data_IF_650665784243
#
_entry.id   IF_650665784243
#
_cell.length_a   1.000
_cell.length_b   1.000
_cell.length_c   1.000
_cell.angle_alpha   90.00
_cell.angle_beta   90.00
_cell.angle_gamma   90.00
#
_symmetry.space_group_name_H-M   'P 1'
#
loop_
_entity.id
_entity.type
_entity.pdbx_description
1 polymer ?
#
# COMPACT_ATOMS: atom_id res chain seq x y z
N UNK A 1 -1.59 4.73 -29.50
CA UNK A 1 -2.18 4.90 -28.17
C UNK A 1 -1.69 6.31 -28.31
N UNK A 2 -2.91 7.51 -28.11
CA UNK A 2 -3.23 9.18 -28.30
C UNK A 2 -1.81 9.53 -27.77
N UNK A 3 -1.43 10.81 -28.13
CA UNK A 3 -0.47 11.69 -27.78
C UNK A 3 -0.84 12.49 -26.65
N UNK A 4 -2.51 12.63 -26.98
CA UNK A 4 -3.04 13.92 -26.03
C UNK A 4 -4.23 13.11 -25.68
N UNK A 5 -4.95 12.92 -24.75
CA UNK A 5 -6.24 12.77 -23.62
C UNK A 5 -6.47 13.78 -23.02
N UNK A 6 -7.69 14.37 -23.14
CA UNK A 6 -8.36 15.53 -22.65
C UNK A 6 -9.11 15.11 -21.34
N UNK A 7 -9.19 15.66 -20.35
CA UNK A 7 -10.12 15.70 -18.80
C UNK A 7 -10.93 16.53 -18.74
N UNK A 8 -12.03 16.27 -17.77
CA UNK A 8 -13.08 17.15 -17.51
C UNK A 8 -12.55 18.30 -16.84
N UNK A 9 -11.21 18.30 -15.99
CA UNK A 9 -11.06 19.16 -14.86
C UNK A 9 -9.51 18.47 -14.58
N UNK A 10 -9.21 19.73 -13.83
CA UNK A 10 -7.51 19.32 -13.17
C UNK A 10 -7.42 18.34 -11.53
N UNK A 11 -7.13 19.34 -10.68
CA UNK A 11 -6.96 18.45 -9.51
C UNK A 11 -8.61 18.98 -8.62
N UNK A 12 -9.32 19.59 -8.70
CA UNK A 12 -10.42 20.48 -8.53
C UNK A 12 -11.47 20.70 -10.06
N UNK A 13 -12.68 20.56 -9.37
CA UNK A 13 -13.84 21.23 -10.44
C UNK A 13 -13.39 22.05 -11.06
N UNK A 14 -12.92 23.09 -10.42
CA UNK A 14 -12.93 24.67 -11.25
C UNK A 14 -11.73 24.90 -11.83
N UNK A 15 -10.68 23.50 -11.67
CA UNK A 15 -9.48 23.96 -13.07
C UNK A 15 -9.76 23.29 -13.98
N UNK A 16 -10.36 23.79 -15.04
CA UNK A 16 -10.59 23.33 -16.27
C UNK A 16 -10.19 24.76 -17.52
N UNK A 17 -9.70 24.20 -18.93
CA UNK A 17 -9.53 22.63 -19.31
C UNK A 17 -8.25 22.25 -18.15
N UNK A 18 -8.03 20.91 -18.66
CA UNK A 18 -7.16 19.75 -18.24
C UNK A 18 -7.01 18.72 -18.93
N UNK A 19 -5.37 18.31 -19.44
CA UNK A 19 -5.40 17.56 -20.05
C UNK A 19 -4.31 16.30 -19.71
N UNK A 20 -3.76 15.43 -20.32
CA UNK A 20 -2.95 14.46 -20.42
C UNK A 20 -1.87 14.76 -21.55
N UNK A 21 -0.90 14.72 -21.39
CA UNK A 21 0.21 14.86 -22.81
C UNK A 21 1.44 13.71 -22.84
N UNK A 22 1.70 12.97 -24.08
CA UNK A 22 2.52 12.20 -23.93
C UNK A 22 4.26 13.05 -23.65
N UNK A 23 5.10 12.93 -22.87
CA UNK A 23 6.33 13.56 -23.07
C UNK A 23 6.93 13.45 -24.51
N UNK A 24 7.97 14.25 -24.50
CA UNK A 24 8.75 14.17 -25.63
C UNK A 24 7.62 14.53 -27.40
N UNK A 25 6.94 14.34 -27.23
CA UNK A 25 5.70 14.19 -28.35
C UNK A 25 5.54 12.81 -28.86
N UNK A 26 5.82 11.60 -27.95
CA UNK A 26 5.51 10.44 -28.39
C UNK A 26 3.95 10.17 -28.30
N UNK A 27 3.61 8.73 -28.32
CA UNK A 27 2.10 7.94 -27.25
C UNK A 27 2.21 8.02 -26.06
N UNK A 28 1.37 8.09 -25.29
CA UNK A 28 0.61 7.66 -24.18
C UNK A 28 1.05 6.26 -23.66
N UNK A 29 0.84 5.86 -22.40
CA UNK A 29 1.41 4.46 -22.23
C UNK A 29 0.58 3.92 -21.75
N UNK A 30 -0.93 4.42 -22.11
CA UNK A 30 -1.78 3.51 -21.71
C UNK A 30 -3.17 4.17 -22.53
N UNK A 31 -4.36 2.80 -22.67
CA UNK A 31 -5.61 3.53 -23.32
C UNK A 31 -6.85 2.99 -22.19
N UNK A 32 -7.53 3.36 -22.73
CA UNK A 32 -8.96 3.40 -22.29
C UNK A 32 -9.52 1.95 -22.60
N UNK A 33 -9.69 1.11 -21.54
CA UNK A 33 -10.83 -0.03 -21.87
C UNK A 33 -12.16 0.18 -21.55
N UNK A 34 -12.22 0.80 -20.60
CA UNK A 34 -13.80 0.83 -19.72
C UNK A 34 -13.72 2.67 -19.29
N UNK A 35 -15.01 3.10 -19.41
CA UNK A 35 -15.27 4.52 -18.35
C UNK A 35 -14.08 5.51 -18.87
N UNK A 36 -13.74 6.45 -17.65
CA UNK A 36 -12.79 7.25 -18.05
C UNK A 36 -12.27 7.82 -17.40
N UNK A 37 -10.36 8.15 -17.07
CA UNK A 37 -9.87 8.59 -15.90
C UNK A 37 -9.78 10.05 -15.36
N UNK A 38 -10.10 10.71 -14.15
CA UNK A 38 -10.05 12.09 -14.25
C UNK A 38 -8.39 12.23 -13.94
N UNK A 39 -8.14 13.22 -13.70
CA UNK A 39 -6.74 13.68 -13.58
C UNK A 39 -6.16 13.41 -11.94
N UNK A 40 -6.54 13.18 -10.83
CA UNK A 40 -6.04 12.75 -10.02
C UNK A 40 -6.02 11.06 -10.45
N UNK A 41 -7.09 10.19 -11.06
CA UNK A 41 -6.95 9.20 -11.55
C UNK A 41 -5.80 9.21 -12.51
N UNK A 42 -5.11 9.77 -12.92
CA UNK A 42 -3.97 9.46 -13.44
C UNK A 42 -2.90 9.39 -12.75
N UNK A 43 -2.57 10.35 -11.62
CA UNK A 43 -1.83 10.54 -10.80
C UNK A 43 -1.63 9.05 -9.89
N UNK A 44 -2.87 8.79 -9.62
CA UNK A 44 -2.56 7.21 -8.60
C UNK A 44 -2.14 6.51 -9.88
N UNK A 45 -2.94 6.15 -11.26
CA UNK A 45 -2.57 4.92 -11.68
C UNK A 45 -1.11 5.12 -12.22
N UNK A 46 -0.24 6.23 -12.38
CA UNK A 46 1.11 6.43 -13.05
C UNK A 46 2.21 5.90 -12.00
N UNK A 47 1.85 6.59 -10.75
CA UNK A 47 2.61 5.95 -9.31
C UNK A 47 2.38 4.54 -8.54
N UNK A 48 1.15 4.73 -9.03
CA UNK A 48 1.03 2.74 -8.40
C UNK A 48 1.13 1.34 -9.68
N UNK A 49 1.19 2.11 -10.93
CA UNK A 49 1.59 1.00 -11.92
C UNK A 49 3.02 0.86 -11.95
N UNK A 50 4.17 1.85 -11.78
CA UNK A 50 5.68 2.17 -11.92
C UNK A 50 6.19 0.94 -10.32
N UNK A 51 5.46 0.85 -9.22
CA UNK A 51 5.31 0.24 -8.07
C UNK A 51 5.12 -0.98 -8.68
N UNK A 52 3.96 -1.64 -8.75
CA UNK A 52 3.87 -3.06 -9.37
C UNK A 52 4.41 -3.57 -10.29
N UNK A 53 5.04 -2.55 -10.90
CA UNK A 53 6.22 -2.94 -12.13
C UNK A 53 7.32 -3.24 -11.46
N UNK A 54 7.90 -2.60 -10.86
CA UNK A 54 9.36 -2.77 -10.10
C UNK A 54 9.31 -3.71 -8.89
N UNK A 55 7.98 -3.72 -8.10
CA UNK A 55 7.71 -5.35 -7.28
C UNK A 55 7.82 -6.39 -8.39
N UNK A 56 7.10 -6.66 -9.30
CA UNK A 56 6.94 -7.72 -10.13
C UNK A 56 8.56 -7.93 -10.58
N UNK A 57 9.14 -6.97 -11.10
CA UNK A 57 10.83 -7.09 -11.62
C UNK A 57 11.46 -7.79 -10.53
N UNK A 58 11.71 -6.84 -9.38
CA UNK A 58 12.64 -7.08 -7.84
C UNK A 58 12.46 -8.28 -7.35
N UNK A 59 10.92 -8.63 -7.16
CA UNK A 59 10.83 -10.18 -6.68
C UNK A 59 10.42 -11.21 -7.66
N UNK A 60 9.78 -10.93 -8.98
CA UNK A 60 9.62 -12.40 -9.93
C UNK A 60 8.39 -12.75 -9.14
N UNK A 61 7.62 -12.08 -8.44
CA UNK A 61 5.83 -12.73 -8.56
C UNK A 61 4.95 -11.73 -8.67
N UNK A 62 3.87 -11.65 -9.38
CA UNK A 62 2.96 -11.23 -9.46
C UNK A 62 2.53 -10.27 -8.10
N UNK A 63 1.98 -8.83 -8.53
CA UNK A 63 2.11 -7.41 -7.62
C UNK A 63 1.01 -6.85 -7.81
N UNK A 64 0.50 -6.11 -6.73
CA UNK A 64 -0.53 -5.61 -6.46
C UNK A 64 -0.74 -4.61 -5.80
N UNK A 65 -1.04 -2.85 -6.01
CA UNK A 65 -1.59 -2.02 -5.38
C UNK A 65 -2.57 -1.51 -5.07
N UNK A 66 -2.82 -0.59 -4.24
CA UNK A 66 -3.99 0.59 -3.57
C UNK A 66 -3.87 1.22 -3.23
N UNK A 67 -3.92 2.34 -4.26
CA UNK A 67 -3.78 4.10 -4.35
C UNK A 67 -5.06 4.72 -3.70
N UNK A 68 -4.54 5.66 -2.79
CA UNK A 68 -5.72 6.94 -2.64
C UNK A 68 -4.86 7.96 -2.13
N UNK A 69 -5.29 9.22 -3.11
CA UNK A 69 -4.45 10.36 -2.89
C UNK A 69 -3.23 10.27 -3.11
N UNK A 70 -2.27 9.86 -4.64
CA UNK A 70 -1.09 9.58 -4.43
C UNK A 70 -0.25 8.56 -3.64
N UNK A 71 -0.75 7.68 -3.34
CA UNK A 71 -0.25 7.39 -2.00
C UNK A 71 -0.76 6.05 -1.79
N UNK A 72 0.12 4.40 -1.49
CA UNK A 72 -0.24 3.70 -2.04
C UNK A 72 -1.01 3.22 -0.23
N UNK A 73 -2.23 2.75 -0.52
CA UNK A 73 -2.56 2.44 1.48
C UNK A 73 -2.23 1.17 1.61
N UNK A 74 -1.99 0.34 0.12
CA UNK A 74 -1.10 -1.10 0.32
C UNK A 74 -0.71 -1.47 -0.82
N UNK A 75 0.41 -2.30 -0.45
CA UNK A 75 0.92 -2.90 -1.84
C UNK A 75 1.63 -4.53 -1.54
N UNK A 76 1.38 -5.31 -1.83
CA UNK A 76 2.01 -6.54 -1.98
C UNK A 76 2.13 -7.56 -3.13
N UNK A 77 3.27 -8.25 -3.32
CA UNK A 77 3.16 -9.88 -4.05
C UNK A 77 2.58 -10.44 -3.90
N UNK A 78 2.27 -11.54 -4.47
CA UNK A 78 1.10 -12.96 -4.68
C UNK A 78 2.02 -14.21 -3.45
N UNK A 79 1.81 -13.83 -2.29
CA UNK A 79 2.11 -14.83 -1.54
C UNK A 79 0.44 -15.39 -0.92
N UNK A 80 0.85 -16.57 -1.01
CA UNK A 80 -0.45 -16.97 -0.79
C UNK A 80 -1.09 -17.07 0.84
N UNK A 81 -2.48 -16.53 0.74
CA UNK A 81 -2.97 -15.91 2.12
C UNK A 81 -3.23 -17.32 3.46
N UNK A 82 -2.93 -16.86 4.67
CA UNK A 82 -3.44 -18.14 5.97
C UNK A 82 -4.98 -17.66 5.47
N UNK A 83 -5.15 -18.11 6.34
CA UNK A 83 -6.69 -18.13 6.78
C UNK A 83 -7.31 -16.96 7.42
N UNK A 84 -6.54 -16.37 8.60
CA UNK A 84 -6.23 -15.83 9.52
C UNK A 84 -7.20 -14.04 8.74
N UNK A 85 -5.42 -14.02 7.42
CA UNK A 85 -5.70 -12.51 6.16
C UNK A 85 -6.39 -12.92 5.48
N UNK A 86 -7.11 -14.01 4.95
CA UNK A 86 -8.05 -13.98 3.61
C UNK A 86 -9.13 -13.64 4.38
N UNK A 87 -9.68 -14.16 5.74
CA UNK A 87 -10.67 -13.52 6.48
C UNK A 87 -11.21 -12.34 6.69
N UNK A 88 -10.07 -11.46 6.85
CA UNK A 88 -9.75 -10.17 7.93
C UNK A 88 -9.84 -9.63 6.55
N UNK A 89 -9.40 -10.17 5.40
CA UNK A 89 -9.63 -9.10 4.05
C UNK A 89 -10.66 -9.33 3.71
N UNK A 90 -11.73 -9.99 4.06
CA UNK A 90 -13.08 -10.18 3.17
C UNK A 90 -12.82 -11.45 1.80
N UNK A 91 -11.96 -11.85 1.64
CA UNK A 91 -11.42 -12.39 0.22
C UNK A 91 -11.97 -13.99 0.24
N UNK A 92 -13.04 -14.14 1.30
CA UNK A 92 -13.32 -15.65 1.06
C UNK A 92 -14.50 -15.86 0.10
N UNK A 93 -14.86 -16.85 -0.38
CA UNK A 93 -15.76 -17.32 -1.56
C UNK A 93 -15.40 -17.25 -2.91
N UNK A 94 -14.18 -16.78 -3.04
CA UNK A 94 -13.53 -17.35 -4.15
C UNK A 94 -12.03 -17.73 -4.56
N UNK A 95 -11.96 -18.71 -5.33
CA UNK A 95 -10.48 -19.41 -5.39
C UNK A 95 -9.24 -18.12 -5.79
N UNK A 96 -8.12 -18.48 -4.85
CA UNK A 96 -7.30 -17.15 -5.29
C UNK A 96 -6.28 -17.35 -6.14
N UNK A 97 -5.81 -17.23 -7.12
CA UNK A 97 -4.79 -16.81 -8.09
C UNK A 97 -3.53 -15.87 -7.14
N UNK A 98 -2.52 -16.03 -7.67
CA UNK A 98 -1.36 -15.59 -7.15
C UNK A 98 -1.63 -13.72 -7.25
N UNK A 99 -2.27 -13.45 -8.11
CA UNK A 99 -2.59 -12.11 -8.31
C UNK A 99 -3.79 -11.40 -7.36
N UNK A 100 -4.69 -12.46 -7.59
CA UNK A 100 -5.34 -12.09 -6.67
C UNK A 100 -5.33 -12.17 -4.99
N UNK A 101 -4.67 -12.93 -4.51
CA UNK A 101 -3.38 -13.06 -3.31
C UNK A 101 -2.83 -12.02 -3.12
N UNK A 102 -2.68 -10.82 -4.13
CA UNK A 102 -1.68 -10.08 -4.00
C UNK A 102 -2.38 -8.98 -3.92
N UNK A 103 -3.45 -8.66 -4.84
CA UNK A 103 -4.89 -7.42 -4.38
C UNK A 103 -5.36 -7.64 -3.26
N UNK A 104 -5.91 -8.88 -2.39
CA UNK A 104 -6.41 -9.12 -1.35
C UNK A 104 -5.38 -8.72 -0.54
N UNK A 105 -4.15 -8.64 -0.37
CA UNK A 105 -3.36 -8.14 0.45
C UNK A 105 -3.06 -6.85 0.30
N UNK A 106 -2.86 -6.32 -0.47
CA UNK A 106 -2.86 -5.03 -0.62
C UNK A 106 -4.01 -4.16 -0.64
N UNK A 107 -4.94 -4.07 -0.78
CA UNK A 107 -6.55 -3.36 -0.26
C UNK A 107 -6.39 -4.04 1.38
N UNK A 108 -6.15 -5.32 1.95
CA UNK A 108 -6.57 -5.56 3.18
C UNK A 108 -5.35 -4.97 3.99
N UNK A 109 -4.36 -4.18 3.85
CA UNK A 109 -3.87 -3.31 4.66
C UNK A 109 -4.04 -2.73 5.04
N UNK A 110 -4.92 -1.44 4.55
CA UNK A 110 -5.90 -0.32 5.24
C UNK A 110 -7.16 -0.44 4.44
N UNK A 111 -8.08 -1.33 4.66
CA UNK A 111 -9.30 -1.41 4.10
C UNK A 111 -10.19 -0.04 4.35
N UNK A 112 -10.12 0.92 5.03
CA UNK A 112 -11.16 1.80 5.32
C UNK A 112 -10.25 3.02 4.35
N UNK A 113 -8.86 3.31 4.16
CA UNK A 113 -7.81 3.90 3.35
C UNK A 113 -8.48 3.81 2.12
N UNK A 114 -8.79 2.30 1.75
CA UNK A 114 -8.59 1.34 0.45
C UNK A 114 -10.15 1.86 0.01
N UNK A 115 -10.75 2.46 0.74
CA UNK A 115 -11.94 3.07 0.27
C UNK A 115 -12.54 3.85 -1.16
N UNK A 116 -12.95 3.47 -2.18
CA UNK A 116 -12.54 4.11 -3.86
C UNK A 116 -10.73 4.15 -3.59
N UNK A 117 -10.17 3.47 -3.97
CA UNK A 117 -8.80 2.84 -4.37
C UNK A 117 -8.68 2.62 -6.01
N UNK A 118 -7.99 3.14 -6.45
CA UNK A 118 -7.46 3.33 -7.58
C UNK A 118 -6.68 1.83 -7.73
N UNK A 119 -6.66 0.87 -8.03
CA UNK A 119 -5.68 -0.76 -8.32
C UNK A 119 -4.95 -0.42 -9.47
N UNK A 120 -3.24 -1.38 -9.26
CA UNK A 120 -2.50 -1.21 -10.13
C UNK A 120 -2.45 -2.55 -9.92
N UNK A 121 -2.00 -3.18 -10.99
CA UNK A 121 -1.81 -4.66 -11.11
C UNK A 121 -0.83 -5.69 -12.16
N UNK A 122 0.37 -5.91 -11.68
CA UNK A 122 1.58 -5.84 -13.23
C UNK A 122 1.40 -7.30 -13.71
N UNK A 123 0.12 -8.16 -13.60
CA UNK A 123 -0.41 -9.01 -14.37
C UNK A 123 -1.58 -8.99 -15.15
N UNK A 124 -1.57 -9.88 -16.32
CA UNK A 124 -3.11 -10.07 -17.16
C UNK A 124 -4.24 -9.91 -15.64
N UNK A 125 -5.28 -9.13 -15.94
CA UNK A 125 -5.94 -8.98 -14.52
C UNK A 125 -6.81 -10.64 -14.67
N UNK A 126 -6.95 -11.67 -14.00
CA UNK A 126 -7.76 -12.40 -14.25
C UNK A 126 -8.99 -12.83 -13.56
N UNK A 127 -9.75 -13.48 -13.78
CA UNK A 127 -10.82 -13.93 -13.40
C UNK A 127 -11.55 -13.64 -11.66
N UNK A 128 -10.52 -14.74 -11.01
CA UNK A 128 -10.62 -14.21 -9.46
C UNK A 128 -10.17 -13.03 -8.84
N UNK A 129 -9.18 -11.96 -9.73
CA UNK A 129 -8.94 -10.95 -9.06
C UNK A 129 -9.83 -9.72 -9.68
N UNK A 130 -10.44 -10.64 -10.42
CA UNK A 130 -12.21 -9.27 -11.06
C UNK A 130 -13.00 -9.65 -10.26
N UNK A 131 -13.22 -10.71 -9.69
CA UNK A 131 -14.39 -10.93 -9.11
C UNK A 131 -13.98 -10.15 -7.39
N UNK A 132 -12.91 -10.32 -7.08
CA UNK A 132 -12.32 -9.45 -5.94
C UNK A 132 -12.95 -7.81 -5.83
N UNK A 133 -12.24 -7.44 -7.15
CA UNK A 133 -12.54 -6.06 -7.39
C UNK A 133 -13.53 -5.73 -7.45
N UNK A 134 -14.89 -6.57 -8.04
CA UNK A 134 -16.00 -6.44 -8.29
C UNK A 134 -16.84 -6.65 -7.05
N UNK A 135 -16.57 -6.95 -6.41
CA UNK A 135 -17.27 -6.57 -4.78
C UNK A 135 -17.16 -4.93 -3.96
N UNK A 136 -16.00 -4.74 -4.25
CA UNK A 136 -15.10 -3.50 -3.63
C UNK A 136 -16.05 -2.57 -4.16
N UNK A 137 -15.88 -1.18 -3.59
CA UNK A 137 -15.51 0.28 -3.64
C UNK A 137 -14.26 0.65 -4.13
N UNK A 138 -14.09 0.90 -5.17
CA UNK A 138 -12.83 1.39 -5.94
C UNK A 138 -13.26 2.03 -7.24
N UNK A 139 -12.40 3.15 -7.57
CA UNK A 139 -12.41 4.36 -8.81
C UNK A 139 -11.99 3.87 -9.75
N UNK A 140 -11.01 2.62 -9.95
CA UNK A 140 -10.46 1.99 -11.47
C UNK A 140 -9.74 1.36 -11.16
N UNK A 141 -8.85 0.77 -12.23
CA UNK A 141 -7.42 -0.31 -12.60
C UNK A 141 -6.84 0.17 -13.98
N UNK A 142 -5.66 0.05 -13.49
CA UNK A 142 -4.82 0.08 -14.36
C UNK A 142 -3.39 -1.33 -13.96
N UNK A 143 -3.64 -2.13 -15.57
CA UNK A 143 -3.14 -3.17 -15.73
C UNK A 143 -2.25 -3.58 -17.06
N UNK A 144 -1.51 -4.49 -17.49
CA UNK A 144 -0.64 -4.33 -18.74
C UNK A 144 -1.70 -5.55 -19.64
N UNK A 145 -2.85 -6.07 -18.97
CA UNK A 145 -3.87 -6.53 -19.77
C UNK A 145 -5.51 -6.93 -18.88
N UNK A 146 -6.34 -7.42 -19.62
CA UNK A 146 -7.35 -8.11 -19.25
C UNK A 146 -7.93 -8.63 -19.65
N UNK A 147 -8.05 -10.55 -19.27
CA UNK A 147 -8.88 -11.47 -19.00
C UNK A 147 -10.28 -11.19 -19.79
N UNK A 148 -10.95 -12.35 -21.13
CA UNK A 148 -12.37 -11.73 -21.40
C UNK A 148 -13.51 -11.97 -20.29
N UNK A 149 -13.11 -12.52 -19.27
CA UNK A 149 -13.99 -12.77 -18.27
C UNK A 149 -13.84 -11.33 -17.27
N UNK A 150 -12.66 -10.83 -16.70
CA UNK A 150 -12.26 -9.64 -16.44
C UNK A 150 -13.20 -8.99 -16.82
N UNK A 151 -13.24 -8.20 -17.96
CA UNK A 151 -13.76 -7.37 -18.56
C UNK A 151 -15.34 -7.55 -18.13
N UNK A 152 -15.67 -8.43 -18.85
CA UNK A 152 -17.47 -8.78 -18.55
C UNK A 152 -17.44 -8.29 -17.14
N UNK A 153 -16.90 -8.26 -15.82
CA UNK A 153 -17.33 -8.42 -14.61
C UNK A 153 -16.90 -6.78 -14.53
N UNK A 154 -15.58 -6.84 -14.70
CA UNK A 154 -15.64 -4.80 -14.48
C UNK A 154 -16.33 -4.22 -14.69
N UNK A 155 -16.60 -4.17 -16.42
CA UNK A 155 -17.08 -3.23 -17.08
C UNK A 155 -19.07 -3.03 -16.05
N UNK A 156 -19.21 -4.23 -15.92
CA UNK A 156 -20.81 -3.86 -14.93
C UNK A 156 -20.88 -2.56 -13.50
N UNK A 157 -19.38 -2.79 -13.09
CA UNK A 157 -19.60 -2.02 -11.61
C UNK A 157 -19.88 -0.47 -12.12
N UNK A 158 -20.02 0.18 -11.46
CA UNK A 158 -20.33 1.73 -11.44
C UNK A 158 -21.26 2.23 -11.91
N UNK A 159 -22.51 1.06 -12.65
CA UNK A 159 -23.65 1.30 -13.64
C UNK A 159 -22.76 1.39 -15.37
N UNK A 160 -21.55 0.90 -15.22
CA UNK A 160 -21.14 0.34 -16.67
C UNK A 160 -19.46 1.35 -16.56
N UNK A 161 -19.59 2.38 -15.98
CA UNK A 161 -18.49 3.55 -15.38
C UNK A 161 -17.33 3.10 -14.97
N UNK A 162 -17.23 2.13 -14.47
CA UNK A 162 -15.65 1.86 -13.44
C UNK A 162 -14.48 1.49 -15.01
N UNK A 163 -13.72 2.31 -14.78
CA UNK A 163 -12.14 3.04 -15.28
C UNK A 163 -11.73 2.00 -15.50
N UNK A 164 -11.47 1.36 -16.29
CA UNK A 164 -9.84 -0.25 -16.83
C UNK A 164 -8.76 1.08 -17.83
N UNK A 165 -7.57 1.23 -17.59
CA UNK A 165 -6.55 1.23 -18.10
C UNK A 165 -5.59 -0.01 -18.64
N UNK A 166 -5.49 -0.23 -19.59
CA UNK A 166 -4.83 -0.98 -20.34
C UNK A 166 -3.25 -0.06 -20.37
N UNK A 167 -1.84 -0.46 -19.96
CA UNK A 167 -0.66 -0.13 -19.67
C UNK A 167 -0.12 -0.81 -20.79
N UNK A 168 1.01 -0.39 -21.74
CA UNK A 168 2.00 -0.89 -22.37
C UNK A 168 2.91 -1.66 -21.14
N UNK A 169 3.95 -2.15 -21.00
CA UNK A 169 4.65 -2.61 -19.99
C UNK A 169 5.78 -2.54 -20.86
N UNK A 170 5.95 -2.48 -21.97
CA UNK A 170 7.43 -2.06 -22.41
C UNK A 170 7.64 -0.66 -22.30
N UNK A 171 6.49 0.60 -22.22
CA UNK A 171 7.18 1.79 -22.20
C UNK A 171 7.80 2.10 -20.98
N UNK A 172 9.16 2.82 -21.59
CA UNK A 172 10.02 3.19 -20.51
C UNK A 172 9.79 4.91 -20.69
N UNK A 173 9.79 5.74 -19.43
CA UNK A 173 9.59 7.16 -19.62
C UNK A 173 11.27 7.47 -19.56
N UNK A 174 10.94 8.87 -20.32
CA UNK A 174 12.34 9.88 -20.10
C UNK A 174 12.96 10.18 -19.21
N UNK A 175 14.01 9.91 -18.84
CA UNK A 175 15.37 9.68 -17.53
C UNK A 175 15.03 11.41 -17.09
N UNK A 176 14.32 12.47 -17.77
CA UNK A 176 14.33 13.18 -16.78
C UNK A 176 12.71 13.71 -16.91
N UNK A 177 12.24 14.32 -15.79
CA UNK A 177 10.93 15.20 -15.70
C UNK A 177 10.96 16.52 -15.10
N UNK A 178 10.08 16.87 -15.44
CA UNK A 178 9.39 18.26 -14.97
C UNK A 178 8.35 18.99 -14.29
N UNK A 179 8.49 19.62 -13.28
CA UNK A 179 6.98 19.88 -12.64
C UNK A 179 7.21 21.51 -12.85
N UNK A 180 5.92 22.01 -12.53
CA UNK A 180 5.87 23.18 -12.83
C UNK A 180 5.24 23.82 -10.99
N UNK A 181 5.84 24.72 -10.53
CA UNK A 181 5.66 25.28 -9.05
C UNK A 181 5.85 27.10 -9.00
N UNK A 182 4.26 27.05 -9.01
CA UNK A 182 3.78 28.72 -8.90
C UNK A 182 4.57 29.58 -10.05
N UNK A 183 4.83 28.74 -11.44
CA UNK A 183 5.34 29.74 -12.83
C UNK A 183 6.43 29.08 -13.09
N UNK A 184 7.44 28.91 -11.68
CA UNK A 184 8.72 28.37 -12.07
C UNK A 184 8.67 27.30 -12.59
N UNK A 185 9.49 26.41 -13.62
CA UNK A 185 10.00 25.50 -14.20
C UNK A 185 10.91 24.67 -13.10
N UNK A 186 10.68 23.59 -12.29
CA UNK A 186 11.64 22.67 -11.74
C UNK A 186 11.92 21.34 -12.68
N UNK A 187 13.26 21.21 -13.08
CA UNK A 187 13.47 19.71 -13.75
C UNK A 187 14.61 18.73 -13.13
N UNK A 188 14.52 17.41 -13.14
CA UNK A 188 15.76 16.80 -12.49
C UNK A 188 15.54 15.31 -13.46
N UNK A 189 16.37 14.76 -12.85
CA UNK A 189 16.47 13.37 -13.44
C UNK A 189 15.37 12.40 -12.42
N UNK A 190 14.52 11.38 -12.87
CA UNK A 190 13.44 10.61 -12.38
C UNK A 190 14.55 10.20 -11.85
N UNK A 191 13.22 9.25 -10.60
CA UNK A 191 14.29 8.42 -9.34
C UNK A 191 14.09 6.91 -10.00
N UNK A 192 15.49 6.57 -10.57
CA UNK A 192 15.27 5.03 -11.18
C UNK A 192 15.64 3.89 -10.52
N UNK A 193 16.37 4.30 -9.08
CA UNK A 193 16.66 3.48 -8.25
C UNK A 193 15.39 2.00 -8.12
N UNK A 194 16.07 1.03 -7.54
CA UNK A 194 15.41 -0.16 -7.72
C UNK A 194 15.28 -0.81 -6.42
N UNK A 195 14.61 -1.46 -5.52
CA UNK A 195 15.03 -2.59 -4.45
C UNK A 195 14.87 -3.65 -5.15
N UNK A 196 15.50 -4.79 -4.92
CA UNK A 196 15.27 -6.23 -5.04
C UNK A 196 15.41 -7.15 -3.59
N UNK A 197 15.96 -8.41 -3.98
CA UNK A 197 16.08 -9.32 -3.53
C UNK A 197 17.84 -9.03 -3.02
N UNK A 198 18.36 -8.81 -4.19
CA UNK A 198 19.78 -8.49 -4.31
C UNK A 198 20.33 -6.69 -4.21
N UNK A 199 19.14 -6.24 -3.99
CA UNK A 199 19.43 -4.91 -4.08
C UNK A 199 18.79 -3.86 -2.59
N UNK A 200 19.52 -4.07 -1.42
CA UNK A 200 18.88 -4.03 -0.26
C UNK A 200 19.83 -3.16 0.90
N UNK A 201 20.68 -3.15 -0.42
CA UNK A 201 22.69 -2.70 0.77
C UNK A 201 22.70 -3.61 2.34
N UNK A 202 23.84 -2.66 2.87
CA UNK A 202 24.71 -3.60 3.87
C UNK A 202 24.65 -3.06 4.83
N UNK A 203 24.19 -4.46 5.65
CA UNK A 203 24.18 -4.45 7.28
C UNK A 203 25.26 -3.28 8.03
N UNK A 204 24.20 -2.58 8.72
CA UNK A 204 25.09 -1.91 9.77
C UNK A 204 25.27 -2.20 11.09
N UNK A 205 24.45 -3.48 11.63
CA UNK A 205 24.33 -3.90 12.92
C UNK A 205 25.65 -4.93 12.77
N UNK A 206 25.27 -5.56 14.24
CA UNK A 206 26.37 -6.72 14.51
C UNK A 206 25.71 -8.20 13.68
N UNK A 207 24.58 -8.42 13.65
CA UNK A 207 23.81 -9.21 13.10
C UNK A 207 23.52 -8.84 11.93
N UNK A 208 23.45 -9.96 10.26
CA UNK A 208 23.62 -9.44 9.15
C UNK A 208 23.05 -10.68 8.59
N UNK A 209 22.27 -11.49 8.96
CA UNK A 209 21.47 -12.37 8.32
C UNK A 209 20.39 -11.61 7.79
N UNK A 210 19.82 -12.07 6.65
CA UNK A 210 18.70 -11.58 6.40
C UNK A 210 17.97 -13.10 5.64
N UNK A 211 16.82 -13.13 6.31
CA UNK A 211 16.46 -14.39 5.65
C UNK A 211 15.71 -13.68 4.26
N UNK A 212 15.41 -14.84 3.14
CA UNK A 212 14.13 -15.04 2.15
C UNK A 212 13.41 -14.09 2.16
N UNK A 213 12.54 -14.32 3.53
CA UNK A 213 11.15 -13.73 3.53
C UNK A 213 11.21 -12.39 4.13
N UNK A 214 12.43 -11.83 4.74
CA UNK A 214 12.91 -10.70 5.01
C UNK A 214 13.26 -9.95 4.41
N UNK A 215 14.20 -10.08 3.10
CA UNK A 215 14.53 -9.63 2.06
C UNK A 215 13.37 -9.36 1.21
N UNK A 216 12.65 -10.31 0.72
CA UNK A 216 11.06 -9.81 -0.18
C UNK A 216 10.68 -8.99 0.74
N UNK A 217 9.96 -8.73 2.45
CA UNK A 217 9.68 -7.83 2.91
C UNK A 217 10.42 -6.43 3.09
N UNK A 218 11.58 -6.50 3.15
CA UNK A 218 12.01 -4.91 2.83
C UNK A 218 12.08 -4.62 1.56
N UNK A 219 12.35 -5.19 0.57
CA UNK A 219 11.83 -4.83 -1.17
C UNK A 219 10.49 -4.46 -1.09
N UNK A 220 9.44 -5.22 -0.78
CA UNK A 220 8.50 -4.67 -0.57
C UNK A 220 8.15 -3.59 -0.32
N UNK A 221 8.71 -3.15 1.09
CA UNK A 221 8.35 -2.19 1.71
C UNK A 221 9.13 -0.75 1.15
N UNK A 222 10.61 -0.39 0.23
CA UNK A 222 11.23 -0.02 0.30
C UNK A 222 10.75 1.02 -1.12
N UNK A 223 10.35 -0.02 -1.91
CA UNK A 223 9.84 -0.43 -3.24
C UNK A 223 8.45 0.89 -2.95
N UNK A 224 7.39 0.02 -2.21
CA UNK A 224 6.41 1.17 -1.51
C UNK A 224 6.54 2.52 -0.94
N UNK A 225 7.73 2.98 -0.22
CA UNK A 225 8.13 4.25 -0.22
C UNK A 225 8.44 5.32 -1.05
N UNK A 226 9.40 4.48 -2.11
CA UNK A 226 9.75 4.96 -3.67
C UNK A 226 8.90 6.22 -3.92
N UNK A 227 7.26 5.42 -4.20
CA UNK A 227 5.96 6.14 -5.01
C UNK A 227 4.97 6.25 -2.93
N UNK A 228 5.45 6.72 -2.48
CA UNK A 228 4.66 7.32 -1.27
C UNK A 228 4.90 8.54 -0.70
N UNK A 229 3.94 9.43 -0.64
CA UNK A 229 4.38 11.01 -0.48
C UNK A 229 5.15 11.36 1.04
N UNK A 230 6.41 12.23 0.82
CA UNK A 230 7.44 12.08 2.23
C UNK A 230 6.99 13.03 2.77
N UNK A 231 7.22 13.00 4.12
CA UNK A 231 7.82 11.77 4.87
C UNK A 231 7.38 10.42 4.79
N UNK A 232 8.42 9.65 5.07
CA UNK A 232 7.17 7.98 4.48
C UNK A 232 8.10 7.03 5.41
N UNK A 233 7.13 6.04 6.16
CA UNK A 233 7.94 4.96 6.51
C UNK A 233 6.97 3.91 6.60
N UNK A 234 7.01 2.55 6.03
CA UNK A 234 6.73 1.23 5.65
C UNK A 234 6.86 -0.09 6.81
N UNK A 235 6.26 -0.29 6.79
CA UNK A 235 6.28 -1.78 7.89
C UNK A 235 5.51 -2.57 6.95
N UNK A 236 6.22 -4.22 6.81
CA UNK A 236 5.67 -5.08 5.50
C UNK A 236 6.03 -6.53 6.64
N UNK A 237 5.36 -7.24 6.19
CA UNK A 237 5.55 -8.85 6.54
C UNK A 237 4.72 -9.60 5.38
N UNK A 238 5.76 -11.01 5.00
CA UNK A 238 4.74 -12.13 4.11
C UNK A 238 4.25 -11.59 2.89
N UNK A 239 5.11 -10.72 2.29
CA UNK A 239 5.42 -9.74 0.53
C UNK A 239 4.36 -9.35 1.01
N UNK A 240 3.75 -8.24 2.07
CA UNK A 240 2.50 -7.16 1.78
C UNK A 240 3.11 -6.31 2.64
N UNK A 241 2.41 -5.08 2.52
CA UNK A 241 2.30 -3.89 3.39
C UNK A 241 1.59 -4.01 4.55
N UNK A 242 1.80 -3.73 5.85
CA UNK A 242 0.65 -3.80 6.79
C UNK A 242 0.58 -2.92 7.71
N UNK A 243 1.60 -1.45 7.41
CA UNK A 243 1.03 0.07 7.67
C UNK A 243 2.08 1.03 6.95
N UNK A 244 1.69 1.57 6.67
CA UNK A 244 2.41 2.80 5.81
C UNK A 244 1.84 4.27 6.11
N UNK A 245 3.10 5.20 6.58
CA UNK A 245 2.69 6.68 6.93
C UNK A 245 3.20 7.39 5.69
N UNK A 246 2.71 8.38 5.21
CA UNK A 246 2.76 9.17 3.79
C UNK A 246 2.63 10.59 4.68
N UNK A 247 3.07 11.68 3.92
CA UNK A 247 2.82 13.02 3.84
C UNK A 247 3.20 13.43 5.28
N UNK A 248 3.63 13.39 6.69
CA UNK A 248 4.38 13.53 7.40
C UNK A 248 5.43 14.19 7.58
N UNK A 249 5.49 15.11 8.34
CA UNK A 249 6.91 15.98 8.77
C UNK A 249 7.96 15.37 9.58
N UNK A 250 7.66 14.93 10.84
CA UNK A 250 8.28 14.18 11.71
C UNK A 250 8.78 12.92 11.92
N UNK A 251 9.88 12.63 11.57
CA UNK A 251 9.92 10.93 10.85
C UNK A 251 10.05 10.21 12.36
N UNK A 252 9.48 10.50 13.55
CA UNK A 252 9.03 9.59 14.73
C UNK A 252 7.69 9.50 14.69
N UNK A 253 6.76 10.94 14.04
CA UNK A 253 5.37 10.95 13.93
C UNK A 253 5.10 9.77 12.61
N UNK A 254 5.95 9.78 12.31
CA UNK A 254 5.53 8.53 10.86
C UNK A 254 5.20 7.11 11.12
N UNK A 255 6.87 7.24 11.84
CA UNK A 255 7.32 5.85 12.80
C UNK A 255 5.88 5.44 13.32
N UNK A 256 5.75 5.94 14.58
CA UNK A 256 4.33 5.95 14.97
C UNK A 256 2.99 5.65 13.86
N UNK A 257 2.87 6.45 13.56
CA UNK A 257 1.83 6.32 12.35
C UNK A 257 1.55 4.97 11.80
N UNK A 258 2.72 4.79 10.79
CA UNK A 258 3.04 3.60 10.29
C UNK A 258 2.58 1.88 11.27
N UNK A 259 3.09 2.28 12.12
CA UNK A 259 3.29 1.27 13.07
C UNK A 259 1.87 0.82 14.02
N UNK A 260 1.07 2.11 14.26
CA UNK A 260 0.02 1.77 14.54
C UNK A 260 -1.11 1.40 13.73
N UNK A 261 -1.12 1.73 12.16
CA UNK A 261 -1.75 0.96 11.19
C UNK A 261 -1.10 -0.36 10.91
N UNK A 262 0.39 -0.79 11.34
CA UNK A 262 0.06 -2.54 11.23
C UNK A 262 -0.07 -3.03 12.68
N UNK A 263 -0.39 -2.52 13.87
CA UNK A 263 -0.86 -3.06 15.18
C UNK A 263 -2.05 -3.30 14.50
N UNK A 264 -3.08 -2.38 14.26
CA UNK A 264 -4.38 -2.25 13.80
C UNK A 264 -4.64 -3.46 12.64
N UNK A 265 -4.07 -3.90 11.85
CA UNK A 265 -3.87 -4.82 10.51
C UNK A 265 -3.56 -6.21 11.36
N UNK A 266 -2.74 -6.65 12.27
CA UNK A 266 -2.67 -7.35 12.66
C UNK A 266 -3.97 -7.68 14.16
N UNK A 267 -4.26 -7.02 14.68
CA UNK A 267 -5.72 -6.70 15.51
C UNK A 267 -7.06 -7.46 14.71
N UNK A 268 -6.76 -7.23 13.74
CA UNK A 268 -8.20 -7.43 12.82
C UNK A 268 -8.72 -9.30 12.53
N UNK A 269 -7.33 -9.72 12.99
CA UNK A 269 -7.22 -11.04 12.62
C UNK A 269 -7.17 -11.94 14.04
N UNK A 270 -7.49 -10.87 15.67
CA UNK A 270 -8.02 -11.64 16.25
C UNK A 270 -9.17 -12.19 16.12
N UNK A 271 -9.27 -14.00 16.91
CA UNK A 271 -10.63 -14.66 16.98
C UNK A 271 -11.59 -13.63 17.35
N UNK A 272 -11.78 -12.77 18.58
CA UNK A 272 -12.75 -11.92 18.78
C UNK A 272 -13.24 -11.01 17.51
N UNK A 273 -12.51 -10.40 16.88
CA UNK A 273 -12.74 -9.79 15.31
C UNK A 273 -13.06 -10.69 14.19
N UNK A 274 -12.62 -11.99 14.16
CA UNK A 274 -13.14 -13.13 13.02
C UNK A 274 -14.51 -13.33 13.26
N UNK A 275 -14.33 -13.48 14.46
CA UNK A 275 -16.15 -14.46 14.88
C UNK A 275 -17.38 -12.96 15.29
N UNK A 276 -16.89 -11.51 14.39
CA UNK A 276 -18.13 -10.46 14.77
C UNK A 276 -19.22 -11.31 13.72
N UNK A 277 -20.30 -11.15 14.67
CA UNK A 277 -21.63 -11.39 13.80
C UNK A 277 -21.96 -10.17 13.33
N UNK A 278 -22.16 -9.67 12.04
CA UNK A 278 -22.83 -8.70 11.41
C UNK A 278 -24.45 -8.29 10.80
N UNK A 279 -24.93 -7.52 11.35
CA UNK A 279 -26.40 -7.73 11.08
C UNK A 279 -26.65 -7.66 9.39
N UNK A 280 -28.01 -8.59 9.74
CA UNK A 280 -28.42 -8.77 7.58
C UNK A 280 -28.19 -7.31 6.78
N UNK A 281 -28.18 -7.63 5.25
CA UNK A 281 -27.84 -6.50 4.64
C UNK A 281 -26.88 -5.42 4.96
N UNK A 282 -25.87 -5.73 5.94
CA UNK A 282 -24.70 -4.49 5.66
C UNK A 282 -23.65 -4.71 4.47
N UNK A 283 -23.70 -3.82 4.23
CA UNK A 283 -22.68 -3.52 3.27
C UNK A 283 -21.11 -4.01 3.54
N UNK A 284 -20.04 -4.14 2.64
CA UNK A 284 -18.61 -4.03 2.89
C UNK A 284 -18.37 -3.21 3.59
N UNK A 285 -18.21 -1.58 3.01
CA UNK A 285 -17.80 -0.48 3.63
C UNK A 285 -18.03 -0.31 4.79
N UNK A 286 -19.58 -0.53 5.49
CA UNK A 286 -20.29 -0.60 6.76
C UNK A 286 -19.46 -1.67 7.87
N UNK A 287 -19.31 -2.68 6.70
CA UNK A 287 -18.19 -3.91 7.55
C UNK A 287 -16.98 -3.25 8.21
N UNK A 288 -16.44 -2.54 7.43
CA UNK A 288 -15.11 -2.54 7.35
C UNK A 288 -15.14 -1.32 8.46
N UNK A 289 -15.74 -0.17 8.44
CA UNK A 289 -15.91 0.54 9.19
C UNK A 289 -16.14 0.05 10.70
N UNK A 290 -17.08 -0.86 11.13
CA UNK A 290 -17.54 -1.99 12.01
C UNK A 290 -16.39 -2.32 12.72
N UNK A 291 -15.46 -2.76 11.82
CA UNK A 291 -14.27 -3.33 12.51
C UNK A 291 -13.11 -2.34 12.68
N UNK A 292 -13.29 -1.28 12.41
CA UNK A 292 -12.43 -0.44 12.62
C UNK A 292 -12.64 0.19 14.20
N UNK A 293 -13.94 0.47 13.81
CA UNK A 293 -14.43 1.12 15.31
C UNK A 293 -14.74 0.02 16.35
N UNK A 294 -14.82 -1.24 16.20
CA UNK A 294 -14.34 -2.44 17.28
C UNK A 294 -12.58 -2.20 17.96
N UNK A 295 -11.95 -1.64 16.86
CA UNK A 295 -10.20 -1.62 17.57
C UNK A 295 -10.33 -0.54 18.09
N UNK A 296 -10.85 0.81 17.82
CA UNK A 296 -10.84 2.12 18.37
C UNK A 296 -11.13 2.08 19.76
N UNK A 297 -9.72 2.84 21.05
CA UNK A 297 -10.41 2.91 22.05
C UNK A 297 -11.22 4.45 22.36
N UNK A 298 -11.49 4.91 21.05
CA UNK A 298 -11.67 6.61 21.63
C UNK A 298 -13.37 6.59 21.12
N UNK A 299 -13.82 5.43 20.72
CA UNK A 299 -15.10 5.98 19.91
C UNK A 299 -16.27 7.56 20.68
N UNK A 300 -16.38 7.93 20.18
CA UNK A 300 -17.35 9.22 21.00
C UNK A 300 -18.94 8.45 21.60
N UNK A 301 -19.47 8.93 22.25
CA UNK A 301 -20.81 7.96 23.06
C UNK A 301 -21.74 8.14 21.98
N UNK A 302 -22.18 9.21 21.28
CA UNK A 302 -22.79 8.84 20.01
C UNK A 302 -22.30 7.88 18.81
N UNK A 303 -21.00 8.03 18.72
CA UNK A 303 -20.76 7.02 17.28
C UNK A 303 -20.76 5.72 18.08
N UNK A 304 -20.78 5.26 18.86
CA UNK A 304 -20.76 4.04 19.58
C UNK A 304 -22.02 3.53 20.00
N UNK A 305 -23.16 4.29 19.36
CA UNK A 305 -24.37 3.94 19.71
C UNK A 305 -24.67 3.29 18.34
N UNK A 306 -24.09 4.35 17.15
CA UNK A 306 -24.42 3.76 15.98
C UNK A 306 -23.41 2.37 15.86
N UNK A 307 -22.56 2.39 15.65
CA UNK A 307 -21.54 0.93 15.77
C UNK A 307 -22.36 0.55 16.46
N UNK A 308 -22.62 -0.17 17.48
CA UNK A 308 -23.46 -1.11 17.99
C UNK A 308 -24.60 -1.85 17.16
N UNK A 309 -25.15 -0.95 15.94
CA UNK A 309 -26.54 -1.16 15.30
C UNK A 309 -25.85 -1.99 14.35
N UNK A 310 -24.49 -2.22 13.80
CA UNK A 310 -23.91 -2.78 12.85
C UNK A 310 -23.84 -4.16 13.13
N UNK A 311 -23.82 -4.61 14.40
CA UNK A 311 -24.04 -6.20 14.91
C UNK A 311 -25.74 -6.46 15.08
N UNK A 312 -25.45 -8.44 15.06
CA UNK A 312 -26.91 -9.09 15.84
C UNK A 312 -26.93 -9.10 17.55
N UNK A 313 -25.94 -8.93 17.97
CA UNK A 313 -25.58 -8.24 19.40
C UNK A 313 -24.49 -7.79 19.02
N UNK A 314 -24.38 -7.01 20.34
CA UNK A 314 -23.21 -5.57 20.21
C UNK A 314 -22.10 -6.54 20.90
N UNK A 315 -20.84 -6.72 20.27
CA UNK A 315 -19.56 -7.86 20.91
C UNK A 315 -19.21 -6.76 22.52
N UNK A 316 -18.72 -7.50 22.65
CA UNK A 316 -17.05 -7.34 24.20
C UNK A 316 -16.51 -6.56 23.60
N UNK A 317 -15.43 -5.28 23.78
CA UNK A 317 -14.34 -4.67 23.15
C UNK A 317 -13.49 -5.29 23.58
N UNK A 318 -12.56 -5.35 22.86
CA UNK A 318 -10.93 -6.24 23.39
C UNK A 318 -10.36 -5.11 24.72
N UNK A 319 -10.45 -5.24 25.85
CA UNK A 319 -9.29 -4.77 27.01
C UNK A 319 -8.16 -4.18 26.23
N UNK A 320 -7.00 -3.51 26.67
CA UNK A 320 -5.51 -3.05 26.39
C UNK A 320 -4.88 -4.14 27.01
N UNK A 321 -5.42 -4.92 27.60
CA UNK A 321 -4.49 -6.20 27.74
C UNK A 321 -3.96 -7.50 26.61
N UNK A 322 -5.46 -7.60 26.38
CA UNK A 322 -5.64 -8.43 25.15
C UNK A 322 -5.63 -8.25 24.39
N UNK A 323 -5.36 -6.44 23.64
CA UNK A 323 -5.11 -6.21 22.57
C UNK A 323 -2.92 -6.44 22.69
N UNK A 324 -2.65 -5.51 23.66
CA UNK A 324 -1.09 -6.10 24.20
C UNK A 324 -1.22 -7.36 23.59
N UNK A 325 -1.46 -8.21 24.48
CA UNK A 325 -0.59 -9.90 24.37
C UNK A 325 -1.24 -10.26 23.19
N UNK A 326 -2.14 -10.15 22.22
CA UNK A 326 -2.01 -10.32 20.62
C UNK A 326 -1.15 -9.79 19.93
N UNK A 327 -1.17 -8.39 19.80
CA UNK A 327 0.51 -7.34 19.59
C UNK A 327 1.88 -8.23 19.89
N UNK A 328 2.29 -8.59 20.58
CA UNK A 328 3.22 -9.49 21.79
C UNK A 328 3.24 -10.47 20.62
N UNK A 329 2.32 -10.86 19.46
CA UNK A 329 2.59 -11.90 18.90
C UNK A 329 2.64 -11.80 17.26
N UNK A 330 3.20 -10.51 16.82
CA UNK A 330 3.76 -10.35 15.60
C UNK A 330 5.42 -10.62 15.61
N UNK A 331 5.66 -10.59 14.82
CA UNK A 331 7.24 -10.87 14.46
C UNK A 331 7.59 -10.90 13.16
N UNK A 332 8.81 -10.83 12.95
CA UNK A 332 9.49 -11.13 11.72
C UNK A 332 9.46 -10.05 10.73
N UNK A 333 8.13 -8.86 10.95
CA UNK A 333 7.76 -7.70 10.55
C UNK A 333 9.55 -6.79 9.77
N UNK A 334 9.62 -6.39 8.69
CA UNK A 334 10.31 -5.51 7.96
C UNK A 334 9.77 -4.25 8.14
N UNK A 335 10.62 -3.40 8.39
CA UNK A 335 10.40 -1.53 8.09
C UNK A 335 11.39 -1.03 7.21
N UNK A 336 10.78 -0.07 6.46
CA UNK A 336 11.78 0.97 6.16
C UNK A 336 11.54 2.14 5.98
N UNK A 337 12.72 3.23 6.00
CA UNK A 337 12.40 4.24 5.77
C UNK A 337 13.11 4.88 4.71
N UNK A 338 12.14 5.97 4.14
CA UNK A 338 12.29 6.83 2.70
C UNK A 338 13.61 7.42 3.00
N UNK A 339 14.31 8.20 4.34
CA UNK A 339 15.58 9.00 5.17
C UNK A 339 15.55 8.07 6.00
N UNK A 340 17.48 8.78 6.55
CA UNK A 340 17.79 8.38 7.81
C UNK A 340 17.27 8.28 8.71
N UNK A 341 16.95 7.18 9.70
CA UNK A 341 16.57 7.29 11.01
C UNK A 341 17.14 8.31 12.16
N UNK A 342 16.84 9.24 12.67
CA UNK A 342 17.78 10.36 13.34
C UNK A 342 18.11 9.96 14.75
N UNK A 343 16.95 8.99 15.28
CA UNK A 343 16.59 9.06 16.73
C UNK A 343 16.24 7.24 16.90
N UNK A 344 17.04 6.76 17.84
CA UNK A 344 16.71 5.34 18.44
C UNK A 344 15.03 5.38 18.91
N UNK A 345 14.52 6.17 19.05
CA UNK A 345 12.89 6.44 19.33
C UNK A 345 12.51 5.85 18.52
N UNK A 346 12.59 5.53 16.92
CA UNK A 346 12.06 4.87 16.12
C UNK A 346 12.17 3.69 15.84
N UNK A 347 13.32 2.66 16.37
CA UNK A 347 13.52 1.84 16.29
C UNK A 347 12.94 1.14 17.77
N UNK A 348 12.89 2.03 18.93
CA UNK A 348 11.72 1.47 20.23
C UNK A 348 10.65 1.28 20.20
N UNK A 349 10.24 2.08 18.74
CA UNK A 349 8.44 2.05 18.58
C UNK A 349 8.76 0.63 17.51
N UNK A 350 9.61 0.62 16.94
CA UNK A 350 9.50 -0.39 15.99
C UNK A 350 9.34 -1.83 16.85
N UNK A 351 10.32 -1.70 17.86
CA UNK A 351 9.91 -2.99 18.50
C UNK A 351 8.84 -4.11 18.86
N UNK A 352 7.65 -2.67 19.63
CA UNK A 352 6.82 -2.76 19.83
C UNK A 352 5.86 -3.32 18.41
N UNK A 353 6.22 -3.36 17.44
CA UNK A 353 5.30 -4.02 16.15
C UNK A 353 5.99 -5.25 15.68
N UNK A 354 6.75 -6.05 16.45
CA UNK A 354 7.75 -7.36 15.80
C UNK A 354 8.41 -6.81 15.16
N UNK A 355 8.94 -5.85 14.98
CA UNK A 355 9.56 -5.57 13.99
C UNK A 355 11.45 -5.77 14.06
N UNK A 356 11.41 -7.11 13.34
CA UNK A 356 12.84 -7.48 13.17
C UNK A 356 14.09 -7.24 12.16
N UNK A 357 13.43 -6.50 10.74
CA UNK A 357 14.82 -6.34 9.67
C UNK A 357 13.76 -4.38 9.83
N UNK A 358 15.35 -4.17 9.13
CA UNK A 358 15.42 -2.41 9.48
C UNK A 358 15.60 -2.13 7.69
N UNK A 359 15.57 -1.35 7.17
CA UNK A 359 16.28 -0.80 5.93
C UNK A 359 16.16 0.85 6.16
N UNK A 360 17.16 1.85 6.27
CA UNK A 360 17.32 2.85 5.71
C UNK A 360 17.98 3.38 4.86
N UNK A 361 18.47 4.60 4.51
CA UNK A 361 19.06 4.70 3.35
C UNK A 361 20.68 5.19 3.80
N UNK A 362 21.24 5.15 5.09
CA UNK A 362 22.58 5.26 6.03
C UNK A 362 22.74 6.75 5.94
N UNK A 363 24.32 7.09 5.83
CA UNK A 363 24.44 8.08 6.13
C UNK A 363 24.35 9.76 7.13
N UNK A 364 23.26 9.11 7.99
CA UNK A 364 23.57 10.00 9.27
C UNK A 364 24.63 10.02 10.23
N UNK A 365 25.07 10.97 11.02
CA UNK A 365 26.48 11.46 12.16
C UNK A 365 25.55 10.12 13.28
N UNK A 366 24.34 10.09 13.38
CA UNK A 366 23.93 8.93 14.16
C UNK A 366 24.08 7.47 14.05
N UNK A 367 24.07 7.16 12.84
CA UNK A 367 24.14 5.49 12.45
C UNK A 367 24.37 4.33 13.62
N UNK A 368 25.84 4.94 13.81
CA UNK A 368 25.94 3.63 15.35
C UNK A 368 25.34 4.35 16.51
N UNK A 369 24.82 4.94 16.73
CA UNK A 369 23.08 5.09 17.72
C UNK A 369 22.41 3.85 17.41
N UNK A 370 22.04 4.46 16.43
CA UNK A 370 20.53 3.64 16.16
C UNK A 370 21.05 2.39 15.50
N UNK A 371 21.77 1.99 14.73
CA UNK A 371 22.58 0.41 14.71
C UNK A 371 22.32 -0.46 16.20
N UNK A 372 22.74 0.43 17.22
CA UNK A 372 23.34 0.14 18.31
C UNK A 372 21.82 -0.30 19.01
N UNK A 373 21.06 0.38 19.14
CA UNK A 373 19.81 0.38 19.80
C UNK A 373 19.25 -0.88 18.61
N UNK A 374 18.99 -1.15 17.74
CA UNK A 374 18.63 -2.23 16.24
C UNK A 374 19.24 -3.48 17.15
N UNK A 375 20.67 -3.88 17.42
CA UNK A 375 21.79 -4.53 18.15
C UNK A 375 21.03 -5.14 19.38
N UNK A 376 20.40 -4.04 20.56
CA UNK A 376 20.05 -4.50 21.92
C UNK A 376 18.25 -5.51 21.56
N UNK A 377 17.73 -4.99 20.64
CA UNK A 377 16.60 -5.78 20.14
C UNK A 377 16.86 -6.59 19.22
N UNK A 378 17.87 -7.39 18.93
CA UNK A 378 18.21 -8.19 18.49
C UNK A 378 17.88 -8.19 16.86
N UNK A 379 17.73 -7.16 16.17
CA UNK A 379 17.04 -6.77 14.58
C UNK A 379 18.25 -6.66 14.08
N UNK A 380 18.33 -6.71 12.58
CA UNK A 380 19.27 -6.22 11.32
C UNK A 380 18.64 -4.86 10.98
N UNK A 381 19.75 -4.10 10.62
CA UNK A 381 19.51 -3.16 9.82
C UNK A 381 20.79 -3.32 8.72
N UNK A 382 20.12 -2.59 7.63
CA UNK A 382 20.83 -2.25 6.42
C UNK A 382 20.31 -1.19 6.11
N UNK A 383 21.73 -0.45 5.76
CA UNK A 383 21.92 0.61 4.82
C UNK A 383 21.64 0.60 2.99
N UNK A 384 20.49 0.82 2.62
CA UNK A 384 20.33 1.06 1.59
C UNK A 384 20.71 1.45 0.30
N UNK A 385 21.65 2.72 1.04
CA UNK A 385 22.47 3.34 -0.11
C UNK A 385 21.24 4.57 -0.96
N UNK A 386 20.01 4.71 -0.77
CA UNK A 386 19.28 5.56 -1.71
C UNK A 386 18.11 6.21 -0.50
N UNK A 387 17.83 7.35 -0.81
CA UNK A 387 16.84 8.40 0.22
C UNK A 387 15.90 8.50 -1.01
N UNK A 388 14.72 7.82 -0.68
CA UNK A 388 13.53 7.75 -1.49
C UNK A 388 12.49 8.62 -1.70
N UNK A 389 12.50 10.09 -1.51
CA UNK A 389 12.38 11.46 -1.39
C UNK A 389 10.95 11.48 -2.12
N UNK A 390 9.39 11.45 -2.09
CA UNK A 390 8.60 11.47 -3.34
C UNK A 390 7.75 13.00 -2.95
N UNK A 391 7.59 13.73 -3.35
CA UNK A 391 6.65 14.83 -3.76
C UNK A 391 6.00 15.23 -4.81
#
# INVERSE_FOLDING_TARGET
>A
MPSFFPLRYGANPHQAPAWALAAGGGELPFEVVNGAPGYINLLDALNSWQLVRELRQGLGLPAAASFKHVSPAGAAVGVPLSDAVRDASFAGGVELSPLACAYARARGADRVSSFGDWVALSDEVDEPTARLLRREVSDGVIAPGFSEAAVQLLSQKQGGRYCMLRVDPAYAPPERETREVFGVTLEQPRNDWTASIDNLGEALTRRTELPEAAKRDLAVALTTLKYTQSNSMCLAVDGQVIGVGAGQQSRIHCTRLAADKADRWWLRQHPAVLALSFREGLGRPERDNAVDGFLRDDLAPAEQAIWAQAFRSAPERLTPAQKREWLDRLADVAMASDAFIPFRDNIDRAAMSGVRYVAQPGGSVRDREVAAACDQYGMVMVASGARLFHH
#
